data_IF_432572786544
#
_entry.id   IF_432572786544
#
_cell.length_a   1.000
_cell.length_b   1.000
_cell.length_c   1.000
_cell.angle_alpha   90.00
_cell.angle_beta   90.00
_cell.angle_gamma   90.00
#
_symmetry.space_group_name_H-M   'P 1'
#
loop_
_entity.id
_entity.type
_entity.pdbx_description
1 polymer ?
#
# COMPACT_ATOMS: atom_id res chain seq x y z
N UNK A 1 12.89 45.11 -15.36
CA UNK A 1 13.10 44.23 -16.81
C UNK A 1 12.38 42.72 -15.78
N UNK A 2 11.60 42.76 -15.72
CA UNK A 2 10.94 41.09 -15.24
C UNK A 2 11.49 40.11 -16.71
N UNK A 3 12.29 39.34 -15.66
CA UNK A 3 12.91 38.00 -16.81
C UNK A 3 11.69 37.27 -16.60
N UNK A 4 11.09 37.21 -17.54
CA UNK A 4 9.45 35.78 -18.16
C UNK A 4 10.76 34.60 -18.08
N UNK A 5 11.06 33.57 -16.93
CA UNK A 5 11.89 32.47 -17.27
C UNK A 5 10.51 32.00 -18.50
N UNK A 6 11.27 31.48 -19.54
CA UNK A 6 10.01 30.57 -20.13
C UNK A 6 10.58 29.10 -19.70
N UNK A 7 10.07 28.29 -20.24
CA UNK A 7 10.39 27.24 -20.37
C UNK A 7 11.00 26.46 -21.59
N UNK A 8 11.74 26.10 -21.68
CA UNK A 8 12.48 25.29 -22.73
C UNK A 8 12.09 23.81 -23.12
N UNK A 9 11.55 23.00 -23.89
CA UNK A 9 11.44 21.87 -24.12
C UNK A 9 10.40 21.81 -25.10
N UNK A 10 10.37 20.29 -25.36
CA UNK A 10 9.94 19.91 -26.46
C UNK A 10 8.40 19.02 -26.29
N UNK A 11 7.59 19.53 -27.52
CA UNK A 11 6.04 18.94 -27.52
C UNK A 11 6.12 17.82 -27.97
N UNK A 12 5.69 17.05 -27.89
CA UNK A 12 5.09 15.27 -28.77
C UNK A 12 3.79 16.08 -29.37
N UNK A 13 3.30 16.17 -30.52
CA UNK A 13 1.56 16.05 -31.16
C UNK A 13 1.39 15.65 -31.62
N UNK A 14 -0.01 15.38 -31.75
CA UNK A 14 -0.47 14.29 -32.73
C UNK A 14 -2.18 15.13 -33.54
N UNK A 15 -1.86 15.32 -34.48
CA UNK A 15 -2.53 16.44 -35.55
C UNK A 15 -3.19 17.87 -35.10
N UNK A 16 -2.05 18.57 -34.30
CA UNK A 16 -1.97 19.58 -34.11
C UNK A 16 -2.55 19.52 -32.38
N UNK A 17 -2.56 18.20 -31.69
CA UNK A 17 -2.70 18.36 -30.20
C UNK A 17 -1.75 17.92 -29.69
N UNK A 18 -1.25 18.38 -28.40
CA UNK A 18 -0.60 18.32 -27.62
C UNK A 18 -1.07 17.26 -26.83
N UNK A 19 0.25 16.29 -26.89
CA UNK A 19 0.16 14.79 -25.85
C UNK A 19 0.61 14.44 -24.96
N UNK A 20 2.33 14.97 -25.08
CA UNK A 20 3.39 14.98 -23.87
C UNK A 20 3.91 16.21 -24.46
N UNK A 21 5.07 16.50 -22.89
CA UNK A 21 5.69 17.75 -23.34
C UNK A 21 6.95 17.12 -22.76
N UNK A 22 8.48 17.14 -22.93
CA UNK A 22 9.73 17.11 -21.97
C UNK A 22 10.09 18.43 -21.97
N UNK A 23 10.00 19.12 -20.36
CA UNK A 23 10.83 20.40 -20.18
C UNK A 23 11.20 20.52 -19.37
N UNK A 24 12.07 22.31 -19.35
CA UNK A 24 12.58 22.36 -18.06
C UNK A 24 12.01 23.56 -17.85
N UNK A 25 11.21 23.39 -16.30
CA UNK A 25 9.88 24.15 -15.87
C UNK A 25 10.40 25.28 -14.89
N UNK A 26 10.16 26.38 -14.90
CA UNK A 26 10.40 27.91 -14.16
C UNK A 26 11.70 27.90 -13.63
N UNK A 27 11.86 29.17 -12.71
CA UNK A 27 12.74 28.77 -11.17
C UNK A 27 13.40 27.80 -10.96
N UNK A 28 12.62 27.13 -10.47
CA UNK A 28 13.46 25.86 -9.69
C UNK A 28 14.10 24.95 -10.77
N UNK A 29 14.30 25.32 -12.37
CA UNK A 29 15.20 24.14 -13.20
C UNK A 29 15.06 22.83 -13.35
N UNK A 30 13.63 22.34 -12.56
CA UNK A 30 13.54 21.09 -12.59
C UNK A 30 13.33 20.89 -13.98
N UNK A 31 13.69 19.64 -14.53
CA UNK A 31 13.17 18.56 -15.63
C UNK A 31 11.88 17.80 -15.60
N UNK A 32 10.98 17.93 -16.42
CA UNK A 32 9.49 17.11 -16.47
C UNK A 32 9.31 16.26 -18.08
N UNK A 33 8.89 14.78 -17.87
CA UNK A 33 7.89 14.52 -18.60
C UNK A 33 6.54 14.39 -18.24
N UNK A 34 6.05 15.10 -18.47
CA UNK A 34 4.09 15.27 -18.14
C UNK A 34 3.50 15.38 -19.84
N UNK A 35 1.92 14.97 -19.45
CA UNK A 35 1.03 14.76 -20.11
C UNK A 35 0.72 16.21 -20.73
N UNK A 36 -0.52 16.28 -21.85
CA UNK A 36 -0.81 17.90 -21.72
C UNK A 36 -1.83 18.38 -21.25
N UNK A 37 -2.17 17.54 -19.34
CA UNK A 37 -2.70 18.29 -18.97
C UNK A 37 -1.48 18.70 -17.75
N UNK A 38 -0.70 18.77 -17.79
CA UNK A 38 0.56 19.28 -16.99
C UNK A 38 0.61 18.36 -15.81
N UNK A 39 0.15 16.40 -15.67
CA UNK A 39 -0.03 16.01 -14.76
C UNK A 39 1.72 15.48 -15.24
N UNK A 40 2.79 15.33 -14.52
CA UNK A 40 3.99 14.84 -14.66
C UNK A 40 4.09 13.40 -13.84
N UNK A 41 4.80 12.88 -15.28
CA UNK A 41 4.75 11.52 -15.15
C UNK A 41 6.46 11.10 -14.73
N UNK A 42 7.45 12.09 -15.37
CA UNK A 42 8.74 11.98 -14.23
C UNK A 42 8.85 13.32 -14.20
N UNK A 43 9.55 13.55 -12.88
CA UNK A 43 10.71 14.45 -12.39
C UNK A 43 11.95 14.05 -12.28
N UNK A 44 13.02 14.99 -11.81
CA UNK A 44 14.62 15.00 -12.06
C UNK A 44 14.10 16.46 -11.69
N UNK A 45 14.51 16.56 -10.18
CA UNK A 45 15.00 17.87 -9.33
C UNK A 45 16.48 18.46 -9.43
N UNK A 46 16.99 19.69 -9.05
CA UNK A 46 17.78 20.02 -8.83
C UNK A 46 19.03 19.42 -8.09
N UNK A 47 18.75 18.44 -7.31
CA UNK A 47 19.65 17.44 -6.52
C UNK A 47 19.91 16.31 -7.34
N UNK A 48 19.32 16.23 -8.80
CA UNK A 48 19.03 14.79 -9.49
C UNK A 48 18.43 14.26 -9.04
N UNK A 49 17.64 14.43 -8.42
CA UNK A 49 16.77 12.95 -7.57
C UNK A 49 15.77 13.07 -9.07
N UNK A 50 15.14 11.88 -8.97
CA UNK A 50 14.37 11.06 -10.04
C UNK A 50 13.14 10.99 -8.88
N UNK A 51 12.15 11.45 -9.64
CA UNK A 51 10.77 11.02 -9.01
C UNK A 51 9.76 10.70 -10.19
N UNK A 52 8.22 9.63 -9.57
CA UNK A 52 7.82 9.01 -10.30
C UNK A 52 6.16 9.45 -9.69
N UNK A 53 5.37 10.57 -9.73
CA UNK A 53 4.64 11.18 -8.87
C UNK A 53 3.45 10.48 -9.34
N UNK A 54 3.19 10.17 -11.05
CA UNK A 54 2.26 9.10 -10.85
C UNK A 54 2.25 7.74 -10.53
N UNK A 55 3.37 7.25 -9.83
CA UNK A 55 3.56 6.17 -9.48
C UNK A 55 2.74 5.41 -8.36
N UNK A 56 1.77 3.83 -8.45
CA UNK A 56 0.70 4.08 -7.28
C UNK A 56 1.46 3.48 -6.35
N UNK A 57 1.43 4.24 -5.05
CA UNK A 57 2.29 3.79 -3.92
C UNK A 57 1.21 4.02 -2.69
N UNK A 58 0.90 3.11 -1.56
CA UNK A 58 0.60 3.56 -0.37
C UNK A 58 1.00 2.97 0.67
N UNK A 59 0.26 3.70 1.70
CA UNK A 59 0.47 3.09 3.03
C UNK A 59 -0.65 3.63 4.02
N UNK A 60 -1.31 2.99 4.52
CA UNK A 60 -2.26 2.63 5.37
C UNK A 60 -2.07 2.11 7.05
N UNK A 61 -2.04 2.95 8.36
CA UNK A 61 -1.88 1.95 9.34
C UNK A 61 -3.34 1.75 9.85
N UNK A 62 -3.52 1.05 11.26
CA UNK A 62 -4.48 1.22 12.73
C UNK A 62 -3.89 2.63 13.71
N UNK A 63 -4.70 3.03 13.81
CA UNK A 63 -5.02 4.29 15.41
C UNK A 63 -5.59 3.67 16.26
N UNK A 64 -6.89 2.96 15.59
CA UNK A 64 -7.64 1.95 16.97
C UNK A 64 -7.52 0.63 16.92
N UNK A 65 -8.00 0.10 18.22
CA UNK A 65 -7.63 -1.46 17.69
C UNK A 65 -8.66 -2.24 17.28
N UNK A 66 -8.20 -3.34 16.78
CA UNK A 66 -9.56 -4.27 16.47
C UNK A 66 -9.73 -5.50 17.47
N UNK A 67 -10.39 -5.37 18.48
CA UNK A 67 -10.58 -6.10 19.76
C UNK A 67 -10.91 -7.54 19.00
N UNK A 68 -10.75 -8.51 20.32
CA UNK A 68 -11.63 -10.00 20.12
C UNK A 68 -12.10 -10.07 18.61
N UNK A 69 -10.95 -10.32 18.06
CA UNK A 69 -10.98 -11.25 16.70
C UNK A 69 -11.49 -12.63 16.73
N UNK A 70 -12.81 -12.79 15.86
CA UNK A 70 -13.14 -14.21 16.14
C UNK A 70 -12.74 -15.31 15.40
N UNK A 71 -12.67 -16.47 16.42
CA UNK A 71 -12.32 -17.88 16.79
C UNK A 71 -12.85 -18.57 16.05
N UNK A 72 -13.41 -18.04 14.73
CA UNK A 72 -14.28 -19.03 14.29
C UNK A 72 -13.54 -19.57 12.87
N UNK A 73 -12.72 -19.77 12.58
CA UNK A 73 -11.97 -20.15 11.40
C UNK A 73 -12.79 -19.44 10.18
N UNK A 74 -13.09 -18.56 10.49
CA UNK A 74 -13.78 -17.46 8.91
C UNK A 74 -12.96 -16.67 8.89
N UNK A 75 -11.55 -15.90 7.17
CA UNK A 75 -11.30 -14.97 7.22
C UNK A 75 -12.40 -13.39 7.87
N UNK A 76 -11.29 -12.62 8.27
CA UNK A 76 -11.76 -11.42 8.94
C UNK A 76 -10.51 -10.10 8.31
N UNK A 77 -11.48 -9.19 7.81
CA UNK A 77 -11.03 -8.21 7.04
C UNK A 77 -10.03 -7.22 8.42
N UNK A 78 -8.66 -7.04 8.07
CA UNK A 78 -7.97 -6.29 9.16
C UNK A 78 -8.95 -4.97 8.85
N UNK A 79 -8.85 -3.97 9.48
CA UNK A 79 -9.29 -2.16 8.77
C UNK A 79 -8.09 -1.54 9.38
N UNK A 80 -8.02 -0.70 8.44
CA UNK A 80 -6.88 0.48 8.63
C UNK A 80 -7.86 1.95 8.29
N UNK A 81 -7.29 3.15 9.81
CA UNK A 81 -8.46 4.13 9.75
C UNK A 81 -7.88 4.98 9.34
N UNK A 82 -6.08 4.89 9.37
CA UNK A 82 -5.52 6.35 8.98
C UNK A 82 -4.11 5.85 8.03
N UNK A 83 -4.76 6.85 7.10
CA UNK A 83 -3.79 6.40 6.15
C UNK A 83 -2.60 7.74 6.61
N UNK A 84 -1.42 6.83 6.09
CA UNK A 84 -0.01 7.92 6.09
C UNK A 84 0.37 8.77 4.96
N UNK A 85 0.05 7.53 3.71
CA UNK A 85 0.05 8.33 2.73
C UNK A 85 -0.59 7.77 1.61
N UNK A 86 -1.06 8.39 0.31
CA UNK A 86 -1.53 7.82 -0.77
C UNK A 86 -1.68 8.58 -2.10
N UNK A 87 -0.60 7.90 -2.62
CA UNK A 87 -0.18 8.93 -3.74
C UNK A 87 -0.89 9.43 -4.91
N UNK A 88 -2.50 8.27 -5.30
CA UNK A 88 -2.96 8.34 -6.35
C UNK A 88 -4.78 7.85 -5.84
N UNK A 89 -4.95 8.16 -4.44
CA UNK A 89 -6.10 7.60 -3.76
C UNK A 89 -6.56 6.57 -4.48
N UNK A 90 -5.89 5.32 -4.32
CA UNK A 90 -5.70 4.08 -4.24
C UNK A 90 -6.00 2.86 -3.38
N UNK A 91 -6.31 3.57 -2.25
CA UNK A 91 -6.77 2.64 -0.57
C UNK A 91 -7.97 3.26 -0.54
N UNK A 92 -8.92 1.93 -0.77
CA UNK A 92 -10.32 2.56 0.44
C UNK A 92 -11.09 1.80 0.89
N UNK A 93 -11.79 1.74 1.85
CA UNK A 93 -12.42 0.80 2.07
C UNK A 93 -12.12 -0.29 2.85
N UNK A 94 -10.78 0.04 3.32
CA UNK A 94 -9.73 -1.32 3.36
C UNK A 94 -8.80 -2.08 2.65
N UNK A 95 -9.26 -1.92 1.21
CA UNK A 95 -8.70 -2.50 0.06
C UNK A 95 -7.90 -1.39 -0.75
N UNK A 96 -6.77 -1.66 -1.50
CA UNK A 96 -6.36 -0.90 -2.22
C UNK A 96 -6.02 -1.54 -3.72
N UNK A 97 -6.95 -0.76 -4.59
CA UNK A 97 -6.88 -0.74 -6.09
C UNK A 97 -6.11 -0.71 -7.17
N UNK A 98 -5.50 -2.00 -8.04
CA UNK A 98 -4.66 -2.05 -8.48
C UNK A 98 -4.66 -0.58 -10.01
N UNK A 99 -4.56 1.14 -9.79
CA UNK A 99 -5.27 1.37 -11.07
C UNK A 99 -4.50 0.96 -12.57
N UNK A 100 -3.33 0.07 -13.17
CA UNK A 100 -2.35 -0.37 -13.65
C UNK A 100 -2.44 -1.77 -13.68
N UNK A 101 -2.27 -2.99 -14.66
CA UNK A 101 -1.90 -4.14 -14.38
C UNK A 101 -0.25 -3.65 -14.51
N UNK A 102 0.02 -4.64 -13.34
CA UNK A 102 1.93 -5.18 -13.45
C UNK A 102 2.24 -5.72 -12.47
N UNK A 103 3.08 -5.55 -11.58
CA UNK A 103 3.65 -6.67 -10.47
C UNK A 103 3.80 -4.94 -9.48
N UNK A 104 3.05 -5.39 -8.00
CA UNK A 104 2.96 -4.65 -6.54
C UNK A 104 3.94 -5.72 -5.86
N UNK A 105 4.96 -5.01 -5.20
CA UNK A 105 4.90 -5.24 -3.75
C UNK A 105 4.25 -4.47 -2.73
N UNK A 106 3.87 -5.33 -2.36
CA UNK A 106 2.98 -5.56 -0.87
C UNK A 106 3.54 -5.97 0.21
N UNK A 107 2.81 -4.91 1.29
CA UNK A 107 3.85 -5.70 3.07
C UNK A 107 3.26 -5.27 3.88
N UNK A 108 2.41 -6.51 4.44
CA UNK A 108 1.95 -5.99 5.98
C UNK A 108 2.87 -6.84 7.75
N UNK A 109 2.94 -5.32 8.44
CA UNK A 109 3.15 -6.13 9.64
C UNK A 109 1.66 -5.77 10.62
N UNK A 110 1.69 -6.57 11.30
CA UNK A 110 0.78 -6.51 12.12
C UNK A 110 1.17 -6.83 13.87
N UNK A 111 0.38 -5.98 14.69
CA UNK A 111 0.84 -6.46 16.01
C UNK A 111 -0.35 -6.60 16.65
N UNK A 112 -0.11 -8.20 17.18
CA UNK A 112 -1.22 -8.96 18.00
C UNK A 112 -0.84 -8.61 19.16
N UNK A 113 -2.24 -8.85 19.92
CA UNK A 113 -2.01 -8.86 21.69
C UNK A 113 -3.10 -9.75 21.95
N UNK A 114 -2.77 -10.38 23.65
CA UNK A 114 -3.68 -11.67 23.96
C UNK A 114 -3.73 -12.72 23.08
N UNK A 115 -2.56 -13.17 22.77
CA UNK A 115 -2.52 -14.62 21.90
C UNK A 115 -2.90 -15.72 22.71
N UNK A 116 -3.66 -16.05 22.68
CA UNK A 116 -4.60 -17.20 22.83
C UNK A 116 -3.47 -18.78 22.77
N UNK A 117 -3.23 -19.27 23.48
CA UNK A 117 -2.37 -20.25 23.35
C UNK A 117 -3.15 -21.94 22.41
N UNK A 118 -4.22 -21.91 22.97
CA UNK A 118 -5.77 -23.02 22.63
C UNK A 118 -6.01 -22.65 21.32
N UNK A 119 -5.40 -21.82 20.41
CA UNK A 119 -5.78 -21.65 19.49
C UNK A 119 -5.00 -22.72 18.53
N UNK A 120 -5.52 -23.13 17.44
CA UNK A 120 -4.77 -24.42 16.67
C UNK A 120 -4.10 -23.50 15.67
N UNK A 121 -4.64 -22.79 15.05
CA UNK A 121 -3.37 -21.92 14.36
C UNK A 121 -4.32 -20.34 14.08
N UNK A 122 -3.10 -19.41 14.24
CA UNK A 122 -3.56 -18.02 13.50
C UNK A 122 -2.86 -17.60 12.34
N UNK A 123 -3.44 -16.86 11.50
CA UNK A 123 -3.16 -16.51 10.10
C UNK A 123 -3.46 -15.28 9.83
N UNK A 124 -2.03 -14.39 8.95
CA UNK A 124 -2.36 -12.98 8.79
C UNK A 124 -2.09 -13.09 7.19
N UNK A 125 -3.14 -12.57 5.93
CA UNK A 125 -2.64 -12.70 5.21
C UNK A 125 -3.03 -11.47 4.14
N UNK A 126 -2.40 -11.43 2.95
CA UNK A 126 -3.20 -10.75 2.06
C UNK A 126 -3.47 -11.64 0.84
N UNK A 127 -4.44 -10.68 0.78
CA UNK A 127 -6.00 -11.82 -0.51
C UNK A 127 -5.58 -10.82 -1.28
N UNK A 128 -5.32 -11.22 -2.87
CA UNK A 128 -5.60 -10.22 -3.83
C UNK A 128 -7.01 -11.00 -4.83
N UNK A 129 -7.41 -10.20 -5.66
CA UNK A 129 -8.46 -10.53 -6.66
C UNK A 129 -7.63 -11.80 -7.41
N UNK A 130 -6.55 -11.79 -7.41
CA UNK A 130 -6.12 -13.28 -8.37
C UNK A 130 -5.72 -14.55 -7.20
N UNK A 131 -5.18 -13.81 -5.97
CA UNK A 131 -4.79 -15.61 -5.02
C UNK A 131 -4.82 -15.32 -3.86
N UNK A 132 -4.68 -15.60 -2.60
CA UNK A 132 -4.11 -15.67 -1.04
C UNK A 132 -2.88 -15.84 -0.99
N UNK A 133 -1.87 -15.06 -0.23
CA UNK A 133 -0.76 -14.88 0.16
C UNK A 133 -0.87 -14.98 2.12
N UNK A 134 -0.16 -15.90 2.72
CA UNK A 134 -0.04 -15.46 4.09
C UNK A 134 0.64 -16.36 5.52
N UNK A 135 0.64 -16.10 6.32
CA UNK A 135 1.67 -16.56 7.18
C UNK A 135 0.69 -17.33 7.61
N UNK A 136 1.00 -18.52 8.39
CA UNK A 136 0.22 -19.43 9.88
C UNK A 136 1.33 -19.56 10.29
N UNK A 137 0.83 -19.63 11.95
CA UNK A 137 1.40 -19.47 13.27
C UNK A 137 0.47 -20.74 13.82
N UNK A 138 1.22 -21.76 14.49
CA UNK A 138 0.40 -22.32 15.41
C UNK A 138 1.24 -22.29 16.88
N UNK A 139 0.32 -21.13 17.50
CA UNK A 139 0.61 -20.61 18.79
C UNK A 139 1.39 -22.31 19.97
N UNK A 140 1.98 -22.33 19.90
CA UNK A 140 2.89 -24.03 20.90
C UNK A 140 3.31 -23.30 22.02
N UNK A 141 2.78 -21.75 22.69
CA UNK A 141 3.82 -21.65 23.84
C UNK A 141 3.63 -21.63 25.07
N UNK A 142 4.31 -21.57 26.40
CA UNK A 142 3.92 -22.50 27.46
C UNK A 142 2.42 -21.53 28.35
N UNK A 143 2.33 -20.56 27.75
CA UNK A 143 1.00 -19.46 28.14
C UNK A 143 0.90 -18.84 27.10
N UNK A 144 -0.81 -17.81 27.11
CA UNK A 144 -0.63 -16.80 26.74
C UNK A 144 -0.06 -16.04 26.42
N UNK A 145 0.37 -15.22 25.25
CA UNK A 145 1.30 -14.45 25.33
C UNK A 145 0.82 -12.46 24.79
N UNK A 146 1.15 -11.71 25.55
CA UNK A 146 0.54 -10.76 25.47
C UNK A 146 0.54 -9.83 24.30
N UNK A 147 1.79 -10.30 23.25
CA UNK A 147 2.22 -9.57 22.12
C UNK A 147 2.66 -10.63 21.43
N UNK A 148 2.04 -10.57 19.72
CA UNK A 148 2.88 -11.17 19.09
C UNK A 148 3.06 -10.56 17.24
N UNK A 149 4.00 -10.37 16.56
CA UNK A 149 4.10 -9.60 14.99
C UNK A 149 4.23 -10.68 14.39
N UNK A 150 3.17 -10.39 13.60
CA UNK A 150 3.59 -11.29 11.80
C UNK A 150 3.87 -10.61 11.21
N UNK A 151 4.55 -10.38 10.34
CA UNK A 151 5.40 -9.52 8.77
C UNK A 151 5.43 -10.36 7.51
N UNK A 152 5.10 -9.73 6.44
CA UNK A 152 5.85 -10.73 5.25
C UNK A 152 5.46 -9.65 4.46
N UNK A 153 6.17 -9.89 2.95
CA UNK A 153 5.97 -9.15 1.93
C UNK A 153 5.87 -9.85 1.16
N UNK A 154 5.19 -9.48 -0.16
CA UNK A 154 4.84 -10.38 -1.21
C UNK A 154 4.88 -9.61 -2.77
N UNK A 155 4.97 -9.87 -4.16
CA UNK A 155 5.32 -9.60 -5.22
C UNK A 155 4.10 -10.59 -6.01
N UNK A 156 2.72 -9.28 -5.56
CA UNK A 156 1.46 -9.70 -6.69
C UNK A 156 1.51 -9.35 -7.85
N UNK A 157 1.34 -10.28 -8.72
CA UNK A 157 0.72 -9.89 -10.14
C UNK A 157 -0.72 -9.12 -10.20
N UNK A 158 -0.89 -7.94 -10.11
CA UNK A 158 -2.56 -7.67 -10.43
C UNK A 158 -2.86 -6.98 -11.28
N UNK A 159 -3.95 -7.29 -11.88
CA UNK A 159 -4.54 -6.26 -13.28
C UNK A 159 -4.79 -4.91 -12.95
N UNK A 160 -5.14 -4.10 -13.57
CA UNK A 160 -6.04 -3.14 -13.59
C UNK A 160 -7.19 -3.64 -13.23
N UNK A 161 -7.43 -2.81 -12.22
CA UNK A 161 -9.02 -2.90 -11.10
C UNK A 161 -9.31 -3.92 -10.17
N UNK A 162 -7.95 -5.01 -10.10
CA UNK A 162 -7.47 -5.62 -8.88
C UNK A 162 -7.53 -5.16 -7.74
N UNK A 163 -7.83 -5.77 -6.65
CA UNK A 163 -7.95 -5.69 -5.44
C UNK A 163 -7.04 -6.31 -4.25
N UNK A 164 -6.51 -5.49 -3.37
CA UNK A 164 -5.88 -6.18 -2.38
C UNK A 164 -6.50 -5.87 -0.99
N UNK A 165 -6.13 -6.39 0.01
CA UNK A 165 -6.66 -6.48 1.62
C UNK A 165 -5.81 -6.97 2.61
N UNK A 166 -5.64 -6.88 3.38
CA UNK A 166 -5.56 -7.50 4.64
C UNK A 166 -6.49 -8.68 5.10
N UNK A 167 -6.16 -9.68 5.80
CA UNK A 167 -6.91 -10.57 6.68
C UNK A 167 -6.53 -11.18 7.39
N UNK A 168 -7.20 -11.15 8.60
CA UNK A 168 -6.57 -12.15 9.51
C UNK A 168 -7.40 -13.80 10.01
N UNK A 169 -6.81 -14.80 10.67
CA UNK A 169 -8.12 -15.68 10.38
C UNK A 169 -7.57 -16.73 11.60
N UNK A 170 -8.58 -17.05 12.31
CA UNK A 170 -7.87 -17.63 13.75
C UNK A 170 -8.61 -19.39 13.63
N UNK A 171 -8.24 -20.51 14.33
CA UNK A 171 -9.04 -21.70 14.15
C UNK A 171 -8.74 -21.84 15.62
N UNK A 172 -9.91 -22.61 16.51
CA UNK A 172 -10.24 -23.13 17.80
C UNK A 172 -9.17 -21.68 18.77
N UNK A 173 -9.56 -21.73 20.39
CA UNK A 173 -9.45 -21.37 20.86
C UNK A 173 -10.29 -19.99 21.28
N UNK A 174 -10.03 -18.85 22.35
CA UNK A 174 -10.64 -18.06 22.71
C UNK A 174 -10.97 -16.50 21.71
N UNK A 175 -11.52 -16.12 21.29
CA UNK A 175 -12.19 -14.99 20.73
C UNK A 175 -11.76 -14.18 21.67
N UNK A 176 -9.86 -13.48 21.57
CA UNK A 176 -9.50 -12.36 22.65
C UNK A 176 -8.44 -11.81 22.03
N UNK A 177 -7.61 -12.59 20.72
CA UNK A 177 -7.04 -11.88 20.03
C UNK A 177 -7.35 -10.29 19.65
N UNK A 178 -6.63 -9.44 19.89
CA UNK A 178 -6.73 -8.35 19.46
C UNK A 178 -5.47 -7.51 18.53
N UNK A 179 -5.92 -7.07 17.13
CA UNK A 179 -4.97 -6.22 16.48
C UNK A 179 -5.16 -4.71 17.16
N UNK A 180 -4.06 -4.68 17.35
CA UNK A 180 -3.14 -3.57 18.28
C UNK A 180 -3.22 -1.90 17.45
N UNK A 181 -3.86 -0.83 18.04
CA UNK A 181 -3.80 0.03 17.38
C UNK A 181 -1.97 0.94 17.81
N UNK A 182 -1.48 0.65 16.64
CA UNK A 182 0.22 1.23 16.45
C UNK A 182 0.91 1.00 15.12
N UNK A 183 1.30 2.17 15.59
CA UNK A 183 2.43 2.51 13.78
C UNK A 183 3.18 0.69 13.89
N UNK A 184 2.85 0.12 14.51
CA UNK A 184 3.62 -1.69 14.17
C UNK A 184 2.23 -2.09 13.30
N UNK A 185 1.41 -1.73 12.93
CA UNK A 185 -0.07 -2.41 12.24
C UNK A 185 0.05 -1.30 10.97
N UNK A 186 0.87 -1.90 9.95
CA UNK A 186 0.48 -1.28 8.83
C UNK A 186 0.38 -2.31 7.68
N UNK A 187 0.16 -1.58 6.63
CA UNK A 187 -0.62 -2.22 4.99
C UNK A 187 0.34 -1.20 4.15
N UNK A 188 1.42 -1.74 3.14
CA UNK A 188 1.31 -0.74 2.59
C UNK A 188 1.88 -1.71 1.05
N UNK A 189 1.92 -0.64 -0.01
CA UNK A 189 2.29 -1.53 -1.21
C UNK A 189 2.73 0.18 -2.28
N UNK A 190 3.51 -0.46 -3.65
CA UNK A 190 3.89 -0.03 -4.57
C UNK A 190 3.79 -0.59 -5.65
N UNK A 191 4.24 -0.02 -6.83
CA UNK A 191 4.23 -0.76 -8.29
C UNK A 191 5.65 -1.01 -7.99
N UNK A 192 5.99 -2.02 -8.55
CA UNK A 192 7.64 -2.38 -9.22
C UNK A 192 7.70 -2.33 -11.06
N UNK A 193 6.71 -2.39 -11.63
CA UNK A 193 6.67 -2.22 -12.73
C UNK A 193 5.96 -3.10 -13.62
#
# INVERSE_FOLDING_TARGET
SGTTQENAGIILSNQDTQKWKIEKVGAAHDFFIQNAGGDIALKIDQARIVTLPAQPSFQVRKSGNQDNLAANDSAQTITFDTEVFDGNSDFTGNSFTAPVAGKYMLSINTYLASIDIDAAYILVGINTSNRSYYRLVAPKFTGDLNYYGINFSVVADMDASDTAYVFYQQSGGAAQIDLAASNGTHFSGYLLG
#
